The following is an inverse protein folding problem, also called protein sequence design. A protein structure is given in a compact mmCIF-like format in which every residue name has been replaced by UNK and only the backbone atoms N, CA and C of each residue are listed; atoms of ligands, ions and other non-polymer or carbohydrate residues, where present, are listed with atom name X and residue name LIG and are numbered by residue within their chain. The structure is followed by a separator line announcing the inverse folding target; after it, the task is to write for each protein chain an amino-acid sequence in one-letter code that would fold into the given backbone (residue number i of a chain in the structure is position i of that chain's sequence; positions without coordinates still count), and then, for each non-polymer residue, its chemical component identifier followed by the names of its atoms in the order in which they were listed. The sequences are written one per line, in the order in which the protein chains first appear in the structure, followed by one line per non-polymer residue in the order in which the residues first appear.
data_IF_029092089680
#
_entry.id   IF_029092089680
#
_cell.length_a   1.000
_cell.length_b   1.000
_cell.length_c   1.000
_cell.angle_alpha   90.00
_cell.angle_beta   90.00
_cell.angle_gamma   90.00
#
_symmetry.space_group_name_H-M   'P 1'
#
loop_
_entity.id
_entity.type
_entity.pdbx_description
1 polymer ?
#
# COMPACT_ATOMS: atom_id res chain seq x y z
N UNK A 1 -6.60 1.84 26.00
CA UNK A 1 -6.70 0.27 25.13
C UNK A 1 -5.44 0.88 23.78
N UNK A 2 -4.22 -0.06 23.76
CA UNK A 2 -3.39 0.30 22.70
C UNK A 2 -3.85 -0.81 21.51
N UNK A 3 -4.12 -0.15 20.76
CA UNK A 3 -4.33 -0.60 19.70
C UNK A 3 -2.57 -1.49 18.69
N UNK A 4 -2.19 -2.33 19.34
CA UNK A 4 -0.99 -2.88 19.17
C UNK A 4 -1.11 -3.48 17.98
N UNK A 5 -0.98 -2.98 17.01
CA UNK A 5 -0.81 -3.57 15.55
C UNK A 5 -2.18 -3.93 15.18
N UNK A 6 -3.40 -3.95 15.38
CA UNK A 6 -4.27 -4.80 14.66
C UNK A 6 -3.27 -5.34 13.03
N UNK A 7 -3.47 -6.57 12.98
CA UNK A 7 -2.78 -7.31 11.58
C UNK A 7 -3.15 -6.59 10.83
N UNK A 8 -2.46 -6.33 9.52
CA UNK A 8 -2.83 -5.43 8.41
C UNK A 8 -4.37 -5.76 7.82
N UNK A 9 -4.31 -7.51 7.99
CA UNK A 9 -5.14 -8.31 7.80
C UNK A 9 -6.70 -7.94 8.28
N UNK A 10 -6.64 -7.51 9.70
CA UNK A 10 -7.83 -7.09 10.64
C UNK A 10 -8.20 -5.96 10.03
N UNK A 11 -7.41 -5.28 9.54
CA UNK A 11 -8.48 -3.77 9.39
C UNK A 11 -8.73 -4.21 7.65
N UNK A 12 -8.30 -4.63 6.66
CA UNK A 12 -8.74 -5.19 5.21
C UNK A 12 -9.83 -5.93 5.73
N UNK A 13 -9.97 -7.51 6.30
CA UNK A 13 -11.17 -7.25 7.07
C UNK A 13 -12.62 -6.21 7.36
N UNK A 14 -11.87 -5.55 8.25
CA UNK A 14 -12.64 -4.28 9.24
C UNK A 14 -13.24 -3.30 7.72
N UNK A 15 -12.59 -3.20 7.02
CA UNK A 15 -12.86 -2.42 5.66
C UNK A 15 -13.89 -2.78 5.02
N UNK A 16 -13.62 -4.04 4.17
CA UNK A 16 -14.48 -4.50 3.63
C UNK A 16 -15.69 -5.21 4.27
N UNK A 17 -15.77 -4.93 5.21
CA UNK A 17 -16.59 -5.65 6.38
C UNK A 17 -18.27 -4.00 5.94
N UNK A 18 -17.25 -3.04 6.36
CA UNK A 18 -17.85 -1.45 6.40
C UNK A 18 -18.50 -1.23 5.29
N UNK A 19 -17.53 -1.91 3.48
CA UNK A 19 -18.36 -1.91 2.75
C UNK A 19 -19.34 -2.28 2.10
N UNK A 20 -19.46 -3.81 2.91
CA UNK A 20 -21.21 -4.27 2.94
C UNK A 20 -22.13 -3.42 4.17
N UNK A 21 -21.82 -2.90 5.06
CA UNK A 21 -22.78 -1.81 5.87
C UNK A 21 -23.12 -0.41 5.01
N UNK A 22 -22.52 -0.18 3.88
CA UNK A 22 -22.52 0.73 3.43
C UNK A 22 -23.81 0.72 2.04
N UNK A 23 -23.86 -0.96 1.51
CA UNK A 23 -24.66 -1.38 0.90
C UNK A 23 -25.90 -1.33 1.58
N UNK A 24 -25.85 -2.17 2.77
CA UNK A 24 -27.28 -2.15 3.51
C UNK A 24 -28.07 -1.07 3.41
N UNK A 25 -27.18 0.37 3.79
CA UNK A 25 -27.99 1.51 4.32
C UNK A 25 -28.29 2.05 2.78
N UNK A 26 -27.74 1.98 1.78
CA UNK A 26 -27.79 2.76 0.12
C UNK A 26 -29.73 1.66 -0.51
N UNK A 27 -29.64 0.30 -0.03
CA UNK A 27 -30.86 -0.49 -0.36
C UNK A 27 -32.28 0.17 0.02
N UNK A 28 -32.55 0.83 1.06
CA UNK A 28 -33.44 1.49 1.67
C UNK A 28 -34.84 2.12 0.81
N UNK A 29 -34.45 2.33 -0.57
CA UNK A 29 -35.52 2.87 -1.50
C UNK A 29 -36.76 1.92 -1.98
N UNK A 30 -37.00 0.87 -2.03
CA UNK A 30 -38.03 0.36 -2.49
C UNK A 30 -38.03 -0.90 -1.45
N UNK A 31 -39.88 -1.02 -0.60
CA UNK A 31 -40.47 -1.78 -0.76
C UNK A 31 -40.06 -2.76 0.62
N UNK A 32 -41.43 -2.91 0.96
CA UNK A 32 -42.26 -3.70 2.62
C UNK A 32 -41.71 -5.08 3.06
N UNK A 33 -42.08 -5.22 4.18
CA UNK A 33 -41.45 -6.38 4.98
C UNK A 33 -42.17 -7.72 4.89
N UNK A 34 -41.65 -9.22 5.28
CA UNK A 34 -41.47 -8.99 7.25
C UNK A 34 -40.05 -10.44 7.37
N UNK A 35 -39.88 -9.52 9.01
CA UNK A 35 -39.01 -10.80 9.85
C UNK A 35 -37.74 -11.19 9.50
N UNK A 36 -36.44 -11.14 10.19
CA UNK A 36 -35.80 -11.95 11.19
C UNK A 36 -34.68 -11.26 11.63
N UNK A 37 -34.18 -11.28 12.67
CA UNK A 37 -33.26 -11.08 13.44
C UNK A 37 -32.66 -9.63 13.72
N UNK A 38 -33.37 -8.61 14.63
CA UNK A 38 -33.31 -7.32 15.41
C UNK A 38 -31.90 -7.67 15.47
N UNK A 39 -30.58 -7.16 14.18
CA UNK A 39 -29.38 -6.91 14.47
C UNK A 39 -29.67 -5.09 14.40
N UNK A 40 -29.06 -4.65 15.52
CA UNK A 40 -29.27 -3.38 15.41
C UNK A 40 -28.64 -2.61 14.40
N UNK A 41 -29.03 -2.02 13.58
CA UNK A 41 -28.62 -1.29 12.37
C UNK A 41 -27.95 -0.57 12.72
N UNK A 42 -25.93 -0.66 12.23
CA UNK A 42 -25.73 0.70 12.45
C UNK A 42 -26.06 1.92 12.57
N UNK A 43 -25.78 2.64 13.06
CA UNK A 43 -26.31 4.18 13.24
C UNK A 43 -25.58 4.65 12.04
N UNK A 44 -25.76 5.85 11.35
CA UNK A 44 -25.01 6.24 10.57
C UNK A 44 -23.65 7.77 11.48
N UNK A 45 -24.02 7.74 12.87
CA UNK A 45 -22.55 8.11 13.54
C UNK A 45 -21.79 6.91 13.93
N UNK A 46 -22.32 5.96 14.50
CA UNK A 46 -21.56 4.35 14.22
C UNK A 46 -20.54 4.17 13.49
N UNK A 47 -21.32 4.28 11.98
CA UNK A 47 -20.06 4.20 11.06
C UNK A 47 -19.43 4.90 10.62
N UNK A 48 -19.55 6.45 11.01
CA UNK A 48 -18.42 7.17 11.49
C UNK A 48 -17.46 7.20 12.09
N UNK A 49 -17.63 6.65 13.23
CA UNK A 49 -16.74 6.00 14.15
C UNK A 49 -16.32 4.87 13.92
N UNK A 50 -16.53 3.64 12.85
CA UNK A 50 -16.10 2.99 12.41
C UNK A 50 -14.80 3.13 11.64
N UNK A 51 -15.37 4.39 10.64
CA UNK A 51 -14.43 4.94 9.71
C UNK A 51 -13.16 5.70 9.98
N UNK A 52 -13.75 6.29 11.09
CA UNK A 52 -12.39 7.05 11.57
C UNK A 52 -11.52 5.91 12.48
N UNK A 53 -11.86 5.45 13.22
CA UNK A 53 -11.27 4.24 13.78
C UNK A 53 -10.17 3.90 12.73
N UNK A 54 -10.79 3.24 11.59
CA UNK A 54 -10.26 2.87 10.54
C UNK A 54 -9.17 3.11 10.01
N UNK A 55 -9.30 4.40 9.73
CA UNK A 55 -8.44 5.40 9.08
C UNK A 55 -7.31 5.72 9.89
N UNK A 56 -7.41 6.11 11.21
CA UNK A 56 -6.72 5.79 12.36
C UNK A 56 -5.35 4.31 12.44
N UNK A 57 -6.29 3.53 11.87
CA UNK A 57 -5.43 2.40 12.58
C UNK A 57 -4.32 2.21 10.64
N UNK A 58 -4.55 2.93 9.65
CA UNK A 58 -4.38 3.04 8.64
C UNK A 58 -2.83 4.05 8.73
N UNK A 59 -3.21 5.40 9.22
CA UNK A 59 -2.49 6.04 9.42
C UNK A 59 -1.27 5.45 10.44
N UNK A 60 -1.83 4.59 11.28
CA UNK A 60 -0.70 4.34 12.06
C UNK A 60 0.50 2.73 11.44
N UNK A 61 -0.64 2.36 10.31
CA UNK A 61 0.14 1.79 9.61
C UNK A 61 1.31 2.06 8.58
N UNK A 62 0.78 3.39 8.10
CA UNK A 62 1.78 4.66 7.11
C UNK A 62 2.98 4.71 8.25
N UNK A 63 3.21 4.70 8.84
CA UNK A 63 4.32 5.08 10.35
C UNK A 63 5.21 3.96 10.16
N UNK A 64 4.07 2.55 10.32
CA UNK A 64 4.93 1.62 10.58
C UNK A 64 5.58 1.74 9.24
N UNK A 65 4.77 1.36 8.38
CA UNK A 65 5.89 1.02 7.08
C UNK A 65 6.99 2.00 6.57
N UNK A 66 6.68 3.01 6.61
CA UNK A 66 7.59 4.68 5.93
C UNK A 66 8.96 3.72 7.21
N UNK A 67 8.78 3.85 8.53
CA UNK A 67 10.08 3.00 9.44
C UNK A 67 10.60 1.98 8.89
N UNK A 68 10.18 0.62 8.49
CA UNK A 68 10.31 -0.38 7.57
C UNK A 68 11.00 0.08 6.16
N UNK A 69 10.64 1.32 5.38
CA UNK A 69 11.36 1.65 4.40
C UNK A 69 13.02 2.32 4.63
N UNK A 70 12.88 2.92 5.97
CA UNK A 70 14.06 3.51 6.22
C UNK A 70 14.98 2.56 6.35
N UNK A 71 14.49 1.59 7.23
CA UNK A 71 15.25 0.35 7.90
C UNK A 71 16.05 -0.90 7.01
N UNK A 72 15.09 -0.65 5.68
CA UNK A 72 15.22 -1.94 4.88
C UNK A 72 16.67 -1.03 3.71
N UNK A 73 16.62 0.23 3.72
CA UNK A 73 17.40 0.73 2.82
C UNK A 73 18.94 0.89 3.45
N UNK A 74 18.46 1.00 4.79
CA UNK A 74 20.33 0.43 5.64
C UNK A 74 20.42 -0.72 5.45
N UNK A 75 19.85 -1.79 5.24
CA UNK A 75 19.88 -3.17 5.62
C UNK A 75 20.38 -3.83 4.44
N UNK A 76 21.65 -4.79 4.57
CA UNK A 76 22.56 -5.50 4.01
C UNK A 76 22.09 -6.87 3.58
N UNK A 77 21.18 -7.11 4.60
CA UNK A 77 20.38 -8.62 4.52
C UNK A 77 18.96 -8.75 4.33
N UNK A 78 18.14 -9.00 3.29
CA UNK A 78 16.97 -9.42 2.97
C UNK A 78 16.41 -10.48 3.07
N UNK A 79 15.48 -10.90 3.68
CA UNK A 79 14.74 -12.05 3.94
C UNK A 79 13.50 -12.42 3.05
N UNK A 80 13.51 -13.17 2.12
CA UNK A 80 12.68 -14.20 1.44
C UNK A 80 11.10 -14.09 1.48
N UNK A 81 10.97 -14.32 2.82
CA UNK A 81 9.43 -14.67 3.28
C UNK A 81 9.08 -13.35 4.20
N UNK A 82 9.74 -12.30 4.24
CA UNK A 82 9.47 -10.68 4.31
C UNK A 82 8.81 -10.32 2.85
N UNK A 83 9.77 -10.73 1.62
CA UNK A 83 9.03 -9.74 0.60
C UNK A 83 7.98 -10.63 -0.01
N UNK A 84 7.28 -12.30 0.35
CA UNK A 84 6.45 -12.98 -0.26
C UNK A 84 5.28 -12.27 0.98
N UNK A 85 5.76 -11.83 2.01
CA UNK A 85 4.51 -11.44 2.72
C UNK A 85 3.95 -10.24 2.52
N UNK A 86 4.88 -9.39 2.13
CA UNK A 86 4.82 -7.92 1.07
C UNK A 86 3.98 -7.96 -0.07
N UNK A 87 4.36 -8.91 -1.15
CA UNK A 87 3.50 -8.87 -2.01
C UNK A 87 2.05 -9.38 -1.78
N UNK A 88 2.00 -10.08 -0.97
CA UNK A 88 0.79 -10.53 -0.58
C UNK A 88 -0.26 -9.51 0.11
N UNK A 89 0.31 -8.93 1.15
CA UNK A 89 -0.22 -7.57 1.74
C UNK A 89 -0.35 -6.49 0.10
N UNK A 90 0.53 -5.94 -0.32
CA UNK A 90 0.40 -5.45 -1.51
C UNK A 90 -0.66 -5.52 -2.53
N UNK A 91 -1.14 -7.16 -3.12
CA UNK A 91 -2.50 -7.22 -3.60
C UNK A 91 -3.18 -7.33 -2.69
N UNK A 92 -3.62 -8.19 -1.56
CA UNK A 92 -4.36 -7.43 -0.88
C UNK A 92 -4.98 -5.87 -0.44
N UNK A 93 -4.48 -5.24 -0.03
CA UNK A 93 -4.24 -3.55 -0.13
C UNK A 93 -4.84 -2.98 -1.87
N UNK A 94 -4.51 -3.82 -2.80
CA UNK A 94 -5.01 -3.04 -4.37
C UNK A 94 -6.45 -3.71 -4.40
N UNK A 95 -6.55 -4.73 -3.81
CA UNK A 95 -8.07 -5.19 -3.49
C UNK A 95 -8.85 -4.36 -3.14
N UNK A 96 -8.95 -4.15 -2.08
CA UNK A 96 -8.98 -3.05 -0.89
C UNK A 96 -9.11 -1.50 -1.72
N UNK A 97 -8.68 -1.02 -1.92
CA UNK A 97 -8.71 0.26 -2.55
C UNK A 97 -9.89 0.06 -3.90
N UNK A 98 -9.80 -1.04 -5.05
CA UNK A 98 -10.98 -1.56 -5.77
C UNK A 98 -12.19 -1.26 -5.15
N UNK A 99 -12.17 -1.80 -4.11
CA UNK A 99 -13.81 -2.00 -3.61
C UNK A 99 -13.87 -0.97 -2.84
N UNK A 100 -13.20 -0.27 -2.20
CA UNK A 100 -13.70 1.03 -1.62
C UNK A 100 -13.96 1.68 -2.18
N UNK A 101 -13.59 2.29 -3.85
CA UNK A 101 -13.83 2.87 -4.75
C UNK A 101 -15.64 2.43 -5.71
N UNK A 102 -15.60 1.16 -5.52
CA UNK A 102 -16.85 0.69 -5.89
C UNK A 102 -18.14 0.56 -5.29
N UNK A 103 -17.55 1.19 -3.87
CA UNK A 103 -18.64 1.12 -2.50
C UNK A 103 -19.81 1.99 -2.89
N UNK A 104 -20.59 2.08 -2.44
CA UNK A 104 -21.83 3.15 -2.91
C UNK A 104 -22.03 3.30 -1.68
N UNK A 105 -21.56 4.60 -1.03
CA UNK A 105 -21.66 5.72 0.23
C UNK A 105 -22.29 6.86 0.34
N UNK A 106 -23.48 6.63 1.70
CA UNK A 106 -24.39 7.26 2.07
C UNK A 106 -23.53 8.74 1.67
N UNK A 107 -24.41 10.00 1.21
CA UNK A 107 -24.05 11.14 0.96
C UNK A 107 -23.26 11.47 2.48
N UNK A 108 -23.92 11.53 3.35
CA UNK A 108 -23.84 12.05 4.82
C UNK A 108 -22.00 11.29 5.21
N UNK A 109 -21.34 10.27 4.59
CA UNK A 109 -20.17 9.59 4.89
C UNK A 109 -19.11 10.13 3.91
N UNK A 110 -19.37 10.49 2.95
CA UNK A 110 -18.22 10.84 1.68
C UNK A 110 -17.19 11.16 2.36
N UNK A 111 -17.37 12.54 2.76
CA UNK A 111 -15.75 12.99 3.41
C UNK A 111 -14.47 12.36 4.18
N UNK A 112 -15.71 11.08 5.25
CA UNK A 112 -14.77 10.51 5.71
C UNK A 112 -14.49 9.21 5.19
N UNK A 113 -15.12 8.67 4.29
CA UNK A 113 -14.93 7.34 3.09
C UNK A 113 -13.60 8.06 2.49
N UNK A 114 -13.76 9.19 1.64
CA UNK A 114 -12.74 9.80 1.21
C UNK A 114 -10.88 9.36 1.90
N UNK A 115 -11.16 10.26 3.41
CA UNK A 115 -10.42 10.30 3.99
C UNK A 115 -9.85 8.96 4.29
N UNK A 116 -10.81 7.39 4.52
CA UNK A 116 -10.00 6.63 4.39
C UNK A 116 -9.44 5.90 2.68
N UNK A 117 -10.10 6.39 2.41
CA UNK A 117 -9.43 5.71 0.55
C UNK A 117 -7.85 6.36 0.56
N UNK A 118 -7.89 8.32 1.15
CA UNK A 118 -6.40 8.34 0.59
C UNK A 118 -5.42 7.45 2.13
N UNK A 119 -5.92 6.90 2.93
CA UNK A 119 -4.96 6.72 4.22
C UNK A 119 -4.64 5.15 3.52
N UNK A 120 -5.55 4.49 2.60
CA UNK A 120 -4.97 2.89 2.25
C UNK A 120 -4.26 3.28 1.32
N UNK A 121 -4.85 4.63 0.53
CA UNK A 121 -3.67 4.91 -0.58
C UNK A 121 -1.91 4.92 -0.56
N UNK A 122 -1.84 6.03 0.37
CA UNK A 122 -0.63 6.02 1.26
C UNK A 122 0.53 4.51 1.58
N UNK A 123 -0.57 4.10 2.68
CA UNK A 123 0.00 2.50 2.90
C UNK A 123 0.47 2.01 1.63
N UNK A 124 -0.61 1.42 0.60
CA UNK A 124 -0.11 1.11 -0.46
C UNK A 124 0.72 1.43 -1.30
N UNK A 125 1.31 3.22 -1.27
CA UNK A 125 2.33 3.38 -2.06
C UNK A 125 3.91 2.86 -1.09
N UNK A 126 3.61 2.63 -0.34
CA UNK A 126 4.36 2.28 0.95
C UNK A 126 4.91 0.80 0.80
N UNK A 127 3.41 0.46 0.61
CA UNK A 127 4.06 -1.47 0.12
C UNK A 127 4.71 -1.84 -1.05
N UNK A 128 4.18 -0.75 -2.27
CA UNK A 128 4.90 -0.99 -3.49
C UNK A 128 6.47 -0.43 -3.60
N UNK A 129 7.01 0.67 -2.20
CA UNK A 129 8.10 1.41 -2.69
C UNK A 129 8.64 -0.13 -2.17
N UNK A 130 8.86 -0.99 -0.66
CA UNK A 130 8.99 -1.95 -0.10
C UNK A 130 9.14 -3.12 -1.07
N UNK A 131 8.31 -3.26 -1.80
CA UNK A 131 8.60 -4.06 -3.20
C UNK A 131 9.52 -4.09 -4.18
N UNK A 132 9.44 -3.07 -4.32
CA UNK A 132 10.57 -2.05 -5.68
C UNK A 132 11.88 -2.45 -4.85
N UNK A 133 11.53 -2.32 -3.77
CA UNK A 133 13.22 -2.76 -2.92
C UNK A 133 14.02 -3.61 -3.15
N UNK A 134 12.82 -4.42 -2.46
CA UNK A 134 13.36 -5.99 -2.86
C UNK A 134 13.18 -6.48 -3.96
N UNK A 135 12.77 -6.48 -5.47
CA UNK A 135 12.81 -6.35 -6.51
C UNK A 135 14.19 -5.91 -6.88
N UNK A 136 14.74 -5.00 -6.44
CA UNK A 136 15.98 -4.21 -6.74
C UNK A 136 17.48 -5.13 -6.37
N UNK A 137 17.20 -5.48 -5.15
CA UNK A 137 17.95 -6.66 -4.38
C UNK A 137 18.34 -8.19 -5.07
N UNK A 138 17.01 -8.57 -5.56
CA UNK A 138 16.79 -10.17 -5.81
C UNK A 138 16.99 -9.97 -7.39
N UNK A 139 17.14 -8.57 -8.10
CA UNK A 139 17.56 -8.47 -9.90
C UNK A 139 18.58 -8.51 -9.37
N UNK A 140 20.07 -9.81 -10.20
CA UNK A 140 20.77 -9.43 -10.89
C UNK A 140 20.80 -8.54 -12.26
N UNK A 141 22.04 -7.63 -12.26
CA UNK A 141 21.87 -6.72 -13.13
C UNK A 141 22.71 -7.60 -14.79
N UNK A 142 21.76 -7.52 -15.31
CA UNK A 142 21.82 -8.02 -16.60
C UNK A 142 23.57 -7.63 -16.97
N UNK A 143 24.72 -8.53 -17.09
CA UNK A 143 25.75 -8.29 -17.22
C UNK A 143 25.83 -7.58 -18.94
N UNK A 144 26.14 -6.34 -18.81
CA UNK A 144 25.74 -5.11 -20.67
C UNK A 144 27.17 -6.59 -20.90
N UNK A 145 26.84 -7.11 -21.65
CA UNK A 145 27.92 -7.37 -22.90
C UNK A 145 28.21 -6.46 -23.98
N UNK A 146 29.00 -6.03 -23.66
CA UNK A 146 30.08 -5.17 -24.30
C UNK A 146 31.00 -6.12 -24.99
N UNK A 147 30.59 -6.13 -26.97
CA UNK A 147 31.85 -6.44 -27.50
C UNK A 147 33.10 -6.16 -27.41
N UNK A 148 32.91 -4.21 -26.84
CA UNK A 148 34.30 -4.04 -26.76
C UNK A 148 34.87 -4.51 -25.40
N UNK A 149 36.39 -5.33 -25.51
CA UNK A 149 36.91 -5.61 -24.05
C UNK A 149 36.72 -4.36 -23.09
N UNK A 150 37.40 -4.82 -21.57
CA UNK A 150 37.54 -3.72 -20.52
C UNK A 150 38.39 -2.78 -20.71
N UNK A 151 39.92 -3.62 -21.40
CA UNK A 151 41.09 -2.55 -22.30
C UNK A 151 40.14 -2.11 -22.90
N UNK A 152 40.17 -2.15 -24.14
CA UNK A 152 39.56 -1.02 -25.39
C UNK A 152 38.66 0.56 -24.73
N UNK A 153 37.85 -0.33 -23.91
CA UNK A 153 37.11 0.67 -23.08
C UNK A 153 38.27 1.96 -21.81
N UNK A 154 39.08 1.17 -21.46
CA UNK A 154 40.06 1.96 -20.72
C UNK A 154 41.03 2.59 -21.65
N UNK A 155 41.51 2.20 -22.39
CA UNK A 155 42.22 2.88 -23.62
C UNK A 155 41.45 3.82 -24.12
N UNK A 156 40.46 3.56 -24.22
CA UNK A 156 39.29 5.19 -24.90
C UNK A 156 39.36 6.09 -23.91
N UNK A 157 39.06 5.63 -22.71
CA UNK A 157 39.10 6.88 -21.57
C UNK A 157 40.25 7.71 -21.07
N UNK A 158 41.31 6.54 -21.42
CA UNK A 158 43.19 7.50 -21.15
C UNK A 158 43.21 8.18 -22.00
N UNK A 159 42.97 7.74 -23.82
CA UNK A 159 42.85 8.35 -25.30
C UNK A 159 42.11 10.18 -24.52
N UNK A 160 40.96 10.11 -24.26
CA UNK A 160 40.01 10.66 -24.50
C UNK A 160 40.84 12.27 -22.93
N UNK A 161 41.26 11.53 -21.89
CA UNK A 161 41.10 12.34 -20.92
C UNK A 161 42.75 12.59 -21.41
N UNK A 162 43.64 12.26 -21.83
CA UNK A 162 45.09 13.13 -22.34
C UNK A 162 44.62 13.84 -23.32
N UNK A 163 43.86 13.65 -24.09
CA UNK A 163 43.36 15.21 -25.00
C UNK A 163 42.69 16.26 -24.69
N UNK A 164 42.02 15.93 -23.53
CA UNK A 164 40.96 17.10 -22.51
C UNK A 164 42.49 17.63 -21.53
N UNK A 165 43.47 16.94 -20.92
CA UNK A 165 44.46 17.83 -20.74
C UNK A 165 45.68 18.81 -21.58
N UNK A 166 45.60 18.05 -22.90
CA UNK A 166 46.18 19.24 -23.50
C UNK A 166 45.34 20.03 -23.82
N UNK A 167 44.20 20.50 -23.95
CA UNK A 167 43.38 20.87 -24.31
C UNK A 167 43.27 22.57 -23.11
N UNK A 168 44.07 22.31 -21.90
CA UNK A 168 43.67 22.87 -20.97
C UNK A 168 45.07 24.01 -20.56
#
# INVERSE_FOLDING_TARGET
MSIKAAAPTALIVAALALVGDYTNLSGKSSSSSPKECLVEKPTVTDLQGVITGLTRGWRELDTVFSKNITSLASSTLFDDERFLRNIELLKATRQLEDDLRRAQVPLALTEDHEALRRAVAKVRTRLATIDSLYKQFFSRPQAFESELSSSALRDLADHTSHRLRELT
#
